data_IF_830446603467
#
_entry.id   IF_830446603467
#
_cell.length_a   1.000
_cell.length_b   1.000
_cell.length_c   1.000
_cell.angle_alpha   90.00
_cell.angle_beta   90.00
_cell.angle_gamma   90.00
#
_symmetry.space_group_name_H-M   'P 1'
#
loop_
_entity.id
_entity.type
_entity.pdbx_description
1 polymer ?
#
# COMPACT_ATOMS: atom_id res chain seq x y z
N UNK A 1 14.43 -8.86 2.68
CA UNK A 1 14.14 -7.98 3.34
C UNK A 1 14.91 -6.84 3.51
N UNK A 2 15.11 -5.49 2.72
CA UNK A 2 15.82 -5.31 2.52
C UNK A 2 15.73 -4.10 4.52
N UNK A 3 16.88 -3.32 5.27
CA UNK A 3 16.90 -3.33 6.59
C UNK A 3 16.47 -1.92 6.12
N UNK A 4 16.88 -0.94 4.91
CA UNK A 4 16.81 0.33 5.06
C UNK A 4 16.98 1.05 3.21
N UNK A 5 16.05 1.79 3.05
CA UNK A 5 15.62 2.21 1.13
C UNK A 5 15.68 3.45 1.25
N UNK A 6 16.83 3.93 1.02
CA UNK A 6 16.43 5.46 0.54
C UNK A 6 16.21 5.32 -0.86
N UNK A 7 14.98 6.26 -1.49
CA UNK A 7 14.72 6.83 -2.64
C UNK A 7 14.52 8.12 -2.77
N UNK A 8 15.28 8.45 -3.95
CA UNK A 8 14.79 10.17 -4.38
C UNK A 8 14.63 10.09 -6.05
N UNK A 9 13.23 10.10 -6.33
CA UNK A 9 11.97 10.20 -7.28
C UNK A 9 10.95 9.12 -7.13
N UNK A 10 10.65 8.51 -8.28
CA UNK A 10 9.43 7.99 -8.34
C UNK A 10 9.63 6.30 -8.23
N UNK A 11 8.62 5.64 -6.97
CA UNK A 11 8.66 4.17 -7.17
C UNK A 11 6.99 3.86 -6.93
N UNK A 12 7.72 2.91 -7.66
CA UNK A 12 5.85 1.83 -8.12
C UNK A 12 5.11 1.27 -6.63
N UNK A 13 5.84 0.30 -5.90
CA UNK A 13 5.83 -0.61 -4.50
C UNK A 13 6.96 -0.24 -3.85
N UNK A 14 7.04 -0.03 -2.46
CA UNK A 14 8.10 -0.12 -1.61
C UNK A 14 7.62 -0.44 -0.48
N UNK A 15 8.29 -1.28 -0.19
CA UNK A 15 8.27 -2.49 1.25
C UNK A 15 9.25 -2.49 1.97
N UNK A 16 9.48 -1.91 2.49
CA UNK A 16 10.41 -2.06 4.19
C UNK A 16 10.49 -1.57 5.34
N UNK A 17 11.76 -1.75 6.24
CA UNK A 17 11.30 -1.85 7.51
C UNK A 17 11.66 -0.03 7.76
N UNK A 18 12.77 0.16 7.31
CA UNK A 18 13.02 2.20 7.40
C UNK A 18 12.30 2.44 6.24
N UNK A 19 11.88 3.20 5.52
CA UNK A 19 12.07 3.99 4.28
C UNK A 19 12.28 5.50 4.25
N UNK A 20 13.05 5.93 3.73
CA UNK A 20 13.65 7.55 3.15
C UNK A 20 12.96 8.01 2.07
N UNK A 21 11.86 8.75 2.02
CA UNK A 21 11.84 9.31 0.52
C UNK A 21 11.99 10.81 0.64
N UNK A 22 12.73 11.10 -0.52
CA UNK A 22 12.49 12.73 -0.42
C UNK A 22 12.09 13.10 -2.02
N UNK A 23 11.36 14.41 -2.21
CA UNK A 23 10.75 14.84 -3.39
C UNK A 23 10.66 13.67 -4.66
N UNK A 24 8.79 13.06 -4.20
CA UNK A 24 8.79 11.80 -5.54
C UNK A 24 7.23 11.69 -5.02
N UNK A 25 7.06 10.54 -6.25
CA UNK A 25 5.26 10.07 -6.09
C UNK A 25 5.44 8.47 -5.51
N UNK A 26 4.73 7.90 -5.30
CA UNK A 26 4.65 6.09 -4.81
C UNK A 26 3.24 6.03 -5.09
N UNK A 27 2.90 5.14 -5.57
CA UNK A 27 1.48 3.97 -5.61
C UNK A 27 1.39 3.18 -4.22
N UNK A 28 2.14 2.60 -3.45
CA UNK A 28 2.22 2.09 -2.44
C UNK A 28 3.31 2.03 -1.67
N UNK A 29 3.42 2.30 -0.21
CA UNK A 29 4.48 2.16 0.79
C UNK A 29 4.11 1.17 1.88
N UNK A 30 4.36 0.37 1.79
CA UNK A 30 4.63 -0.30 3.46
C UNK A 30 5.72 -0.44 4.15
N UNK A 31 5.75 0.14 5.38
CA UNK A 31 6.35 0.33 6.55
C UNK A 31 7.05 0.51 7.86
N UNK A 32 7.59 0.28 8.45
CA UNK A 32 7.11 0.36 10.08
C UNK A 32 8.10 1.85 10.42
N UNK A 33 8.68 2.29 9.84
CA UNK A 33 9.45 3.75 9.89
C UNK A 33 9.39 4.68 8.42
N UNK A 34 8.55 5.21 8.31
CA UNK A 34 8.52 6.37 7.08
C UNK A 34 8.82 7.23 7.60
N UNK A 35 10.10 8.05 6.83
CA UNK A 35 10.44 9.23 6.23
C UNK A 35 10.18 10.13 5.41
N UNK A 36 9.34 10.57 5.07
CA UNK A 36 8.54 11.50 4.01
C UNK A 36 8.85 13.13 4.49
N UNK A 37 9.38 13.38 3.22
CA UNK A 37 9.85 15.20 2.69
C UNK A 37 8.87 15.46 1.69
N UNK A 38 7.73 16.30 1.29
CA UNK A 38 7.26 16.31 0.26
C UNK A 38 6.75 15.08 -0.75
N UNK A 39 6.35 14.40 -0.34
CA UNK A 39 5.99 13.03 -1.02
C UNK A 39 4.57 12.85 -0.92
N UNK A 40 3.75 12.56 -2.43
CA UNK A 40 2.70 12.05 -2.85
C UNK A 40 2.43 10.72 -2.89
N UNK A 41 1.72 9.87 -2.63
CA UNK A 41 1.67 8.31 -2.15
C UNK A 41 -0.22 8.68 -1.68
N UNK A 42 -0.51 7.22 -3.09
CA UNK A 42 -1.79 6.59 -2.80
C UNK A 42 -2.10 6.19 -1.96
N UNK A 43 -1.00 4.77 -1.51
CA UNK A 43 -1.65 3.88 -0.48
C UNK A 43 -0.38 4.01 0.68
N UNK A 44 -0.48 4.33 1.89
CA UNK A 44 0.66 4.40 2.75
C UNK A 44 0.17 3.38 4.06
N UNK A 45 1.21 2.43 4.33
CA UNK A 45 1.03 1.84 5.62
C UNK A 45 2.19 1.78 6.17
N UNK A 46 2.30 2.78 6.88
CA UNK A 46 3.33 3.66 8.04
C UNK A 46 2.94 2.96 9.30
N UNK A 47 3.64 2.30 10.26
CA UNK A 47 4.04 2.17 11.89
C UNK A 47 3.70 3.64 12.72
N UNK A 48 4.84 4.50 11.75
CA UNK A 48 5.18 5.27 12.56
C UNK A 48 5.60 6.96 11.30
N UNK A 49 5.60 8.06 10.79
CA UNK A 49 5.74 8.75 9.98
C UNK A 49 6.37 10.20 10.81
N UNK A 50 7.51 10.67 10.17
CA UNK A 50 7.84 11.66 10.54
C UNK A 50 8.05 12.26 9.15
N UNK A 51 7.41 13.92 8.94
CA UNK A 51 7.49 14.45 8.19
C UNK A 51 5.91 14.99 7.90
N UNK A 52 5.81 16.07 6.59
CA UNK A 52 4.72 16.27 6.22
C UNK A 52 4.21 15.16 5.02
N UNK A 53 3.55 14.45 4.92
CA UNK A 53 3.41 13.69 4.28
C UNK A 53 1.15 13.86 3.73
N UNK A 54 1.11 14.33 2.43
CA UNK A 54 -0.24 14.29 2.13
C UNK A 54 -0.59 12.73 1.32
N UNK A 55 -1.15 12.26 1.98
CA UNK A 55 -2.16 11.02 1.90
C UNK A 55 -3.14 11.05 1.04
N UNK A 56 -3.20 10.73 0.04
CA UNK A 56 -4.28 10.86 -1.01
C UNK A 56 -5.56 10.08 -0.85
N UNK A 57 -5.65 9.39 -0.22
CA UNK A 57 -6.35 8.39 0.46
C UNK A 57 -6.28 8.57 2.30
N UNK A 58 -7.07 8.97 2.72
CA UNK A 58 -7.54 8.99 4.20
C UNK A 58 -7.39 7.69 4.82
N UNK A 59 -6.90 7.38 6.00
CA UNK A 59 -6.96 5.69 6.88
C UNK A 59 -8.37 5.34 6.74
N UNK A 60 -9.53 6.35 6.50
CA UNK A 60 -10.55 5.99 6.66
C UNK A 60 -11.00 5.31 5.38
N UNK A 61 -10.79 6.03 4.27
CA UNK A 61 -10.44 5.39 2.97
C UNK A 61 -10.33 3.76 2.65
N UNK A 62 -9.11 3.80 3.14
CA UNK A 62 -8.21 2.65 3.06
C UNK A 62 -8.98 1.43 3.72
N UNK A 63 -9.72 1.66 4.68
CA UNK A 63 -10.27 0.65 5.51
C UNK A 63 -11.47 0.22 4.26
N UNK A 64 -11.95 1.12 3.92
CA UNK A 64 -13.09 0.95 3.24
C UNK A 64 -12.85 0.51 2.45
N UNK A 65 -11.62 1.00 1.16
CA UNK A 65 -11.45 0.60 -0.02
C UNK A 65 -11.08 -1.45 -0.13
N UNK A 66 -10.20 -1.10 1.28
CA UNK A 66 -9.62 -2.92 1.64
C UNK A 66 -10.80 -3.86 1.86
N UNK A 67 -11.92 -3.74 2.53
CA UNK A 67 -13.65 -4.37 2.63
C UNK A 67 -14.03 -4.54 1.68
N UNK A 68 -14.45 -3.60 0.74
CA UNK A 68 -15.10 -3.70 -0.26
C UNK A 68 -14.08 -4.81 -1.57
N UNK A 69 -12.91 -4.51 -1.49
CA UNK A 69 -11.92 -5.55 -2.56
C UNK A 69 -12.02 -6.67 -1.88
N UNK A 70 -11.79 -6.87 -0.67
CA UNK A 70 -12.08 -7.92 0.04
C UNK A 70 -12.95 -9.13 -0.47
N UNK A 71 -14.11 -7.93 -0.09
CA UNK A 71 -15.61 -8.94 0.06
C UNK A 71 -15.52 -9.09 -1.55
N UNK A 72 -15.61 -8.55 -2.28
CA UNK A 72 -15.69 -8.11 -4.26
C UNK A 72 -14.70 -9.93 -4.80
N UNK A 73 -13.56 -9.74 -4.22
CA UNK A 73 -12.33 -10.74 -4.40
C UNK A 73 -12.84 -12.19 -4.06
N UNK A 74 -13.23 -11.91 -2.93
CA UNK A 74 -13.81 -13.37 -2.39
C UNK A 74 -14.81 -14.08 -2.74
N UNK A 75 -16.11 -13.10 -3.32
CA UNK A 75 -17.27 -13.20 -4.08
C UNK A 75 -17.09 -14.25 -5.71
N UNK A 76 -15.69 -13.35 -6.51
CA UNK A 76 -15.25 -13.95 -7.10
C UNK A 76 -14.68 -14.76 -6.80
N UNK A 77 -13.59 -15.60 -6.21
CA UNK A 77 -13.05 -16.68 -6.03
C UNK A 77 -13.97 -17.67 -5.46
N UNK A 78 -14.95 -17.35 -4.66
CA UNK A 78 -16.01 -18.72 -4.54
C UNK A 78 -16.49 -19.13 -5.59
N UNK A 79 -17.24 -17.63 -6.39
CA UNK A 79 -17.53 -17.85 -7.84
C UNK A 79 -16.71 -19.02 -8.74
N UNK A 80 -15.89 -18.95 -8.60
CA UNK A 80 -14.76 -19.80 -9.87
C UNK A 80 -14.12 -21.10 -8.98
N UNK A 81 -14.35 -21.11 -7.65
CA UNK A 81 -13.88 -22.23 -7.45
C UNK A 81 -15.16 -23.22 -7.33
N UNK A 82 -16.29 -22.62 -7.43
CA UNK A 82 -17.76 -23.63 -7.57
C UNK A 82 -17.59 -23.83 -9.08
N UNK A 83 -17.22 -23.18 -9.83
CA UNK A 83 -17.64 -23.58 -11.88
C UNK A 83 -15.91 -24.38 -11.94
N UNK A 84 -14.68 -24.07 -11.04
CA UNK A 84 -13.80 -24.89 -11.34
C UNK A 84 -14.18 -26.66 -10.78
N UNK A 85 -14.27 -26.84 -9.60
CA UNK A 85 -14.98 -27.27 -8.76
C UNK A 85 -15.78 -28.76 -9.62
N UNK A 86 -16.56 -28.58 -10.35
CA UNK A 86 -17.70 -29.27 -11.23
C UNK A 86 -17.21 -29.64 -12.65
N UNK A 87 -15.60 -28.93 -12.82
CA UNK A 87 -14.91 -29.30 -14.08
C UNK A 87 -13.86 -30.47 -14.13
N UNK A 88 -13.89 -30.55 -12.24
CA UNK A 88 -12.59 -31.94 -12.31
C UNK A 88 -14.32 -33.00 -11.60
#
# INVERSE_FOLDING_TARGET
QANNIHIQGNAGIVAANEVSMQDGYSLAVASQNLRAERVETLILLAGNVDGDVTTLIDTRGAILAGLLGGIVSGLFLLMGNLIVRRRK
#
